data_IF_584824168427
#
_entry.id   IF_584824168427
#
_cell.length_a   1.000
_cell.length_b   1.000
_cell.length_c   1.000
_cell.angle_alpha   90.00
_cell.angle_beta   90.00
_cell.angle_gamma   90.00
#
_symmetry.space_group_name_H-M   'P 1'
#
loop_
_entity.id
_entity.type
_entity.pdbx_description
1 polymer ?
#
# COMPACT_ATOMS: atom_id res chain seq x y z
N UNK A 1 54.34 3.89 9.47
CA UNK A 1 53.78 3.23 9.50
C UNK A 1 52.44 3.08 8.47
N UNK A 2 51.93 2.84 7.56
CA UNK A 2 51.62 2.78 6.24
C UNK A 2 49.79 2.12 6.48
N UNK A 3 49.23 2.98 6.73
CA UNK A 3 47.24 2.59 7.36
C UNK A 3 46.58 2.20 6.06
N UNK A 4 47.56 2.40 4.89
CA UNK A 4 46.63 2.55 3.73
C UNK A 4 46.44 1.16 2.83
N UNK A 5 46.88 0.11 3.24
CA UNK A 5 46.83 -1.65 3.52
C UNK A 5 45.63 -1.57 3.30
N UNK A 6 44.77 -1.61 4.66
CA UNK A 6 43.63 -2.31 5.21
C UNK A 6 42.68 -2.15 4.02
N UNK A 7 42.37 -0.74 3.77
CA UNK A 7 41.40 -0.50 2.77
C UNK A 7 41.13 -1.23 1.26
N UNK A 8 42.02 -2.13 0.62
CA UNK A 8 41.59 -2.54 -0.65
C UNK A 8 41.38 -4.02 -0.45
N UNK A 9 40.43 -4.19 -0.01
CA UNK A 9 39.43 -5.36 0.37
C UNK A 9 38.50 -6.29 -0.45
N UNK A 10 37.91 -5.12 -0.86
CA UNK A 10 36.65 -5.24 -1.97
C UNK A 10 36.54 -4.60 -3.38
N UNK A 11 37.06 -5.52 -4.09
CA UNK A 11 37.15 -4.86 -5.41
C UNK A 11 35.98 -5.12 -5.71
N UNK A 12 35.19 -3.68 -5.84
CA UNK A 12 34.02 -3.29 -6.43
C UNK A 12 33.73 -3.92 -7.62
N UNK A 13 32.73 -4.85 -8.56
CA UNK A 13 32.49 -5.11 -9.74
C UNK A 13 32.29 -3.48 -10.33
N UNK A 14 32.37 -3.70 -11.54
CA UNK A 14 31.96 -2.85 -12.36
C UNK A 14 31.08 -2.94 -13.01
N UNK A 15 30.14 -1.57 -13.12
CA UNK A 15 28.96 -1.78 -13.21
C UNK A 15 27.87 -1.36 -12.26
N UNK A 16 26.49 -1.76 -12.53
CA UNK A 16 25.44 -1.90 -11.19
C UNK A 16 25.65 -3.16 -10.40
N UNK A 17 26.12 -2.90 -9.18
CA UNK A 17 26.30 -3.38 -8.02
C UNK A 17 25.34 -4.50 -7.71
N UNK A 18 24.26 -4.40 -7.43
CA UNK A 18 23.05 -4.89 -7.01
C UNK A 18 22.56 -5.98 -8.53
N UNK A 19 22.98 -5.76 -9.70
CA UNK A 19 22.32 -6.74 -10.91
C UNK A 19 23.18 -6.90 -11.67
N UNK A 20 23.19 -8.01 -12.63
CA UNK A 20 23.85 -8.65 -13.24
C UNK A 20 24.83 -9.95 -12.41
N UNK A 21 25.59 -10.22 -13.59
CA UNK A 21 26.36 -11.41 -13.87
C UNK A 21 27.17 -11.45 -11.57
N UNK A 22 28.02 -10.22 -11.97
CA UNK A 22 29.16 -9.35 -10.31
C UNK A 22 28.22 -8.94 -9.94
N UNK A 23 27.32 -9.37 -8.72
CA UNK A 23 26.81 -8.74 -7.95
C UNK A 23 27.58 -8.60 -6.71
N UNK A 24 27.36 -7.66 -5.77
CA UNK A 24 27.51 -8.38 -4.31
C UNK A 24 26.48 -8.18 -3.34
N UNK A 25 26.42 -9.74 -2.89
CA UNK A 25 25.54 -10.46 -1.98
C UNK A 25 26.00 -10.13 -0.64
N UNK A 26 25.16 -9.22 -0.01
CA UNK A 26 25.90 -8.94 1.44
C UNK A 26 25.25 -10.52 2.30
N UNK A 27 26.81 -10.98 3.03
CA UNK A 27 25.82 -12.20 3.99
C UNK A 27 24.73 -12.03 4.73
N UNK A 28 23.88 -12.87 4.59
CA UNK A 28 22.99 -12.22 5.81
C UNK A 28 23.37 -12.51 7.26
N UNK A 29 22.85 -11.43 7.93
CA UNK A 29 23.20 -11.24 9.22
C UNK A 29 23.03 -12.36 10.21
N UNK A 30 22.96 -12.55 11.55
CA UNK A 30 22.24 -13.67 12.62
C UNK A 30 21.39 -13.22 12.78
N UNK A 31 20.56 -11.88 12.91
CA UNK A 31 19.90 -11.21 13.25
C UNK A 31 18.66 -11.14 12.19
N UNK A 32 19.14 -11.23 10.88
CA UNK A 32 17.69 -11.27 10.02
C UNK A 32 17.77 -12.50 9.57
N UNK A 33 18.16 -13.41 9.97
CA UNK A 33 17.83 -15.37 10.00
C UNK A 33 17.06 -15.67 11.13
N UNK A 34 17.15 -14.67 12.45
CA UNK A 34 16.27 -14.64 13.84
C UNK A 34 14.82 -14.20 13.29
N UNK A 35 15.05 -12.82 12.72
CA UNK A 35 13.44 -11.81 12.10
C UNK A 35 13.03 -13.29 11.33
N UNK A 36 13.30 -13.91 10.28
CA UNK A 36 12.89 -14.62 9.34
C UNK A 36 12.21 -16.11 9.79
N UNK A 37 13.11 -16.45 10.99
CA UNK A 37 12.91 -17.78 11.30
C UNK A 37 11.10 -17.40 12.64
N UNK A 38 11.40 -15.88 13.17
CA UNK A 38 9.63 -16.05 13.82
C UNK A 38 8.69 -15.45 12.82
N UNK A 39 9.08 -15.16 11.81
CA UNK A 39 7.75 -14.60 10.62
C UNK A 39 7.62 -16.48 10.00
N UNK A 40 8.47 -16.79 9.95
CA UNK A 40 7.71 -18.48 9.63
C UNK A 40 7.30 -19.34 10.72
N UNK A 41 7.23 -19.53 12.07
CA UNK A 41 6.73 -19.60 12.75
C UNK A 41 5.38 -19.13 13.34
N UNK A 42 5.14 -17.88 12.70
CA UNK A 42 3.75 -16.72 12.76
C UNK A 42 2.94 -17.52 11.67
N UNK A 43 3.89 -17.69 10.51
CA UNK A 43 3.26 -18.29 9.27
C UNK A 43 2.50 -19.54 9.55
N UNK A 44 3.22 -20.41 10.41
CA UNK A 44 3.05 -22.06 10.58
C UNK A 44 2.22 -21.29 11.46
N UNK A 45 1.78 -21.08 12.35
CA UNK A 45 0.49 -20.47 13.58
C UNK A 45 -0.60 -20.70 12.78
N UNK A 46 -1.08 -19.01 12.09
CA UNK A 46 -2.20 -18.90 11.13
C UNK A 46 -2.00 -20.12 10.27
N UNK A 47 -1.38 -21.10 9.45
CA UNK A 47 -1.74 -21.88 8.64
C UNK A 47 -2.42 -23.50 9.59
N UNK A 48 -2.27 -23.15 10.79
CA UNK A 48 -2.96 -24.53 11.70
C UNK A 48 -4.42 -23.46 11.76
N UNK A 49 -4.50 -22.46 12.42
CA UNK A 49 -6.02 -21.89 12.78
C UNK A 49 -6.71 -21.93 11.28
N UNK A 50 -6.17 -21.71 10.27
CA UNK A 50 -7.05 -21.45 9.01
C UNK A 50 -7.49 -23.00 8.51
N UNK A 51 -6.43 -24.09 8.65
CA UNK A 51 -6.50 -25.49 8.53
C UNK A 51 -8.34 -26.13 9.17
N UNK A 52 -8.90 -25.36 9.84
CA UNK A 52 -9.98 -25.55 10.41
C UNK A 52 -11.35 -24.67 10.10
N UNK A 53 -11.65 -24.62 9.21
CA UNK A 53 -12.72 -23.76 8.86
C UNK A 53 -14.01 -23.92 10.02
N UNK A 54 -14.57 -22.89 10.45
CA UNK A 54 -16.04 -23.30 11.08
C UNK A 54 -16.79 -23.84 10.21
N UNK A 55 -17.10 -23.41 9.26
CA UNK A 55 -18.05 -23.64 8.18
C UNK A 55 -17.39 -23.91 7.21
N UNK A 56 -18.24 -24.74 6.48
CA UNK A 56 -17.56 -25.72 4.88
C UNK A 56 -18.82 -24.46 4.03
N UNK A 57 -17.78 -24.60 2.83
CA UNK A 57 -17.71 -23.69 1.65
C UNK A 57 -19.48 -23.68 1.22
N UNK A 58 -20.01 -24.91 1.34
CA UNK A 58 -21.36 -24.97 0.66
C UNK A 58 -22.42 -24.01 1.97
N UNK A 59 -22.00 -24.48 3.11
CA UNK A 59 -22.93 -23.48 4.18
C UNK A 59 -22.38 -22.16 4.18
N UNK A 60 -21.54 -21.76 3.74
CA UNK A 60 -21.00 -20.10 3.98
C UNK A 60 -22.12 -19.50 2.45
N UNK A 61 -21.88 -20.59 1.12
CA UNK A 61 -22.70 -19.60 0.30
C UNK A 61 -24.81 -19.48 0.84
N UNK A 62 -24.86 -20.54 1.80
CA UNK A 62 -26.26 -20.51 1.93
C UNK A 62 -26.59 -19.25 3.12
N UNK A 63 -24.76 -19.06 3.44
CA UNK A 63 -25.90 -17.44 4.31
C UNK A 63 -25.04 -16.23 3.03
N UNK A 64 -25.69 -15.13 2.38
CA UNK A 64 -25.38 -14.56 2.19
C UNK A 64 -25.13 -12.93 3.01
N UNK A 65 -24.33 -12.56 3.36
CA UNK A 65 -24.43 -11.33 4.12
C UNK A 65 -24.93 -10.28 3.40
N UNK A 66 -26.13 -10.32 3.79
CA UNK A 66 -26.94 -9.37 3.15
C UNK A 66 -26.50 -7.78 3.48
N UNK A 67 -26.04 -7.67 5.03
CA UNK A 67 -25.59 -6.73 5.44
C UNK A 67 -23.83 -5.97 5.00
N UNK A 68 -23.35 -6.90 4.05
CA UNK A 68 -22.34 -6.31 3.38
C UNK A 68 -22.49 -5.81 2.29
N UNK A 69 -23.57 -6.17 0.98
CA UNK A 69 -24.26 -6.37 0.23
C UNK A 69 -24.73 -5.18 0.11
N UNK A 70 -26.16 -4.54 1.18
CA UNK A 70 -26.33 -3.19 1.24
C UNK A 70 -25.10 -2.00 1.46
N UNK A 71 -23.95 -2.47 2.26
CA UNK A 71 -23.59 -1.84 2.44
C UNK A 71 -22.51 -1.31 0.97
N UNK A 72 -22.19 -2.24 0.35
CA UNK A 72 -21.92 -2.01 -1.17
C UNK A 72 -22.46 -1.37 -2.20
N UNK A 73 -23.95 -1.40 -1.92
CA UNK A 73 -25.02 -0.86 -2.90
C UNK A 73 -24.85 0.74 -2.19
N UNK A 74 -25.18 0.97 -1.00
CA UNK A 74 -25.88 2.24 -0.71
C UNK A 74 -23.83 2.89 -1.21
N UNK A 75 -22.65 2.27 -1.49
CA UNK A 75 -21.77 2.81 -1.23
C UNK A 75 -21.31 3.34 -2.74
N UNK A 76 -22.32 2.36 -3.92
CA UNK A 76 -22.15 2.20 -5.41
C UNK A 76 -23.03 3.28 -5.42
N UNK A 77 -23.94 3.49 -5.27
CA UNK A 77 -25.36 4.71 -5.08
C UNK A 77 -24.36 6.14 -5.02
N UNK A 78 -24.23 6.07 -3.90
CA UNK A 78 -23.54 7.36 -3.28
C UNK A 78 -22.41 7.70 -4.23
N UNK A 79 -21.46 6.92 -4.71
CA UNK A 79 -20.64 7.41 -5.66
C UNK A 79 -20.77 7.86 -6.98
N UNK A 80 -22.37 7.07 -7.24
CA UNK A 80 -23.18 7.56 -9.12
C UNK A 80 -23.67 8.86 -8.15
N UNK A 81 -24.16 9.10 -7.33
CA UNK A 81 -24.65 10.54 -6.88
C UNK A 81 -23.41 11.87 -6.97
N UNK A 82 -22.57 11.00 -6.29
CA UNK A 82 -21.36 11.91 -6.25
C UNK A 82 -20.65 12.70 -7.63
N UNK A 83 -20.64 11.40 -8.71
CA UNK A 83 -20.51 11.99 -9.34
C UNK A 83 -20.97 12.91 -10.76
N UNK A 84 -21.96 13.29 -9.93
CA UNK A 84 -22.71 14.32 -10.65
C UNK A 84 -22.95 15.71 -10.40
N UNK A 85 -21.81 15.99 -8.74
CA UNK A 85 -21.94 17.18 -8.36
C UNK A 85 -20.36 17.80 -8.88
N UNK A 86 -20.56 18.04 -10.18
CA UNK A 86 -20.10 18.69 -10.49
C UNK A 86 -20.92 20.37 -9.80
N UNK A 87 -20.06 21.09 -8.91
CA UNK A 87 -20.88 22.40 -8.54
C UNK A 87 -20.95 23.29 -9.95
N UNK A 88 -21.57 23.26 -9.96
CA UNK A 88 -22.47 23.89 -11.23
C UNK A 88 -21.63 26.04 -10.80
N UNK A 89 -20.92 26.59 -11.71
CA UNK A 89 -21.19 27.94 -11.39
C UNK A 89 -22.07 28.42 -11.51
N UNK A 90 -22.18 29.88 -10.76
CA UNK A 90 -23.69 30.32 -10.60
C UNK A 90 -23.03 32.04 -11.62
N UNK A 91 -23.85 32.59 -12.29
CA UNK A 91 -23.38 34.10 -12.87
C UNK A 91 -23.12 35.09 -11.67
N UNK A 92 -24.30 34.79 -10.70
CA UNK A 92 -23.60 35.44 -9.25
C UNK A 92 -22.41 35.33 -8.85
N UNK A 93 -22.04 34.21 -8.79
CA UNK A 93 -20.42 33.98 -8.37
C UNK A 93 -19.20 34.63 -9.56
N UNK A 94 -19.99 34.76 -10.67
CA UNK A 94 -19.07 35.80 -11.77
C UNK A 94 -18.94 37.05 -11.07
N UNK A 95 -20.72 37.50 -10.70
CA UNK A 95 -20.61 39.03 -10.65
C UNK A 95 -19.81 39.15 -9.06
N UNK A 96 -19.57 38.41 -8.27
CA UNK A 96 -19.20 38.85 -7.08
C UNK A 96 -17.54 39.59 -7.21
N UNK A 97 -16.97 38.48 -8.24
CA UNK A 97 -15.57 38.91 -8.48
C UNK A 97 -15.40 40.57 -9.15
N UNK A 98 -16.18 40.86 -9.64
CA UNK A 98 -16.28 41.98 -10.45
C UNK A 98 -16.55 43.65 -9.48
N UNK A 99 -17.88 43.07 -8.56
CA UNK A 99 -18.36 44.22 -7.61
C UNK A 99 -16.75 44.12 -6.90
N UNK A 100 -15.64 43.38 -6.40
CA UNK A 100 -14.46 43.90 -5.68
C UNK A 100 -13.62 44.60 -5.83
N UNK A 101 -13.65 45.42 -7.40
CA UNK A 101 -12.99 45.81 -7.94
C UNK A 101 -13.57 47.00 -8.01
N UNK A 102 -14.41 47.52 -7.38
CA UNK A 102 -15.13 49.29 -7.29
C UNK A 102 -14.16 49.64 -5.70
N UNK A 103 -13.37 50.27 -6.20
CA UNK A 103 -13.08 51.90 -4.81
C UNK A 103 -14.28 52.76 -5.67
N UNK A 104 -14.66 52.69 -3.74
CA UNK A 104 -15.48 53.71 -3.48
C UNK A 104 -15.09 55.30 -3.95
N UNK A 105 -15.34 55.84 -5.15
CA UNK A 105 -14.96 57.59 -5.43
C UNK A 105 -15.90 58.11 -4.65
#
# INVERSE_FOLDING_TARGET
MRISSVLCIWKFPKGNVWLGKHRLVPPQGQGAKASEFKRLIREYENMKILAKPYLTEAEESCQPDWSTAQKQLARHEAMRLNMKDMRHQTMEDHFFYLTRGKRFV
#
